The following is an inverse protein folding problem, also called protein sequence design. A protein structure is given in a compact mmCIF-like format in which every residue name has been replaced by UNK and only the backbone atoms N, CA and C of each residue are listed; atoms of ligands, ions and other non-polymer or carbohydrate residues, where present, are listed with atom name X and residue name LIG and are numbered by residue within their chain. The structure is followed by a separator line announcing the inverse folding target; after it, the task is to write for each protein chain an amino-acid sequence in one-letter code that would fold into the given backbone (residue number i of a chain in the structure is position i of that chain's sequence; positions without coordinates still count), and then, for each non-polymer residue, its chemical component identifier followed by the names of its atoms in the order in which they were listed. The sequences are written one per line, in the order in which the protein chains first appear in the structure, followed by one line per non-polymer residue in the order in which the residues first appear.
data_IF_850081856180
#
_entry.id   IF_850081856180
#
_cell.length_a   1.000
_cell.length_b   1.000
_cell.length_c   1.000
_cell.angle_alpha   90.00
_cell.angle_beta   90.00
_cell.angle_gamma   90.00
#
_symmetry.space_group_name_H-M   'P 1'
#
loop_
_entity.id
_entity.type
_entity.pdbx_description
1 polymer ?
#
# COMPACT_ATOMS: atom_id res chain seq x y z
N UNK A 1 0.34 -8.27 -30.84
CA UNK A 1 1.10 -8.66 -29.26
C UNK A 1 0.26 -9.05 -28.03
N UNK A 2 0.36 -9.80 -27.24
CA UNK A 2 -0.51 -10.16 -25.66
C UNK A 2 0.16 -9.83 -25.13
N UNK A 3 0.07 -8.62 -24.21
CA UNK A 3 0.52 -8.88 -23.39
C UNK A 3 -0.19 -9.65 -21.53
N UNK A 4 0.20 -10.65 -21.87
CA UNK A 4 -0.27 -11.76 -20.56
C UNK A 4 1.23 -10.96 -19.13
N UNK A 5 0.42 -10.02 -18.29
CA UNK A 5 1.12 -9.65 -17.22
C UNK A 5 0.02 -8.91 -16.37
N UNK A 6 -0.45 -9.17 -15.56
CA UNK A 6 -0.65 -8.93 -14.10
C UNK A 6 0.23 -9.40 -12.64
N UNK A 7 0.60 -10.77 -13.07
CA UNK A 7 0.32 -11.78 -11.75
C UNK A 7 1.57 -11.50 -10.80
N UNK A 8 2.55 -10.61 -10.58
CA UNK A 8 2.76 -10.52 -9.34
C UNK A 8 3.46 -9.40 -8.62
N UNK A 9 2.80 -8.38 -9.51
CA UNK A 9 3.14 -7.21 -9.40
C UNK A 9 2.61 -6.35 -7.98
N UNK A 10 1.10 -7.08 -7.41
CA UNK A 10 0.27 -7.01 -6.55
C UNK A 10 0.36 -7.70 -5.52
N UNK A 11 0.94 -9.26 -5.66
CA UNK A 11 1.29 -10.02 -4.96
C UNK A 11 2.38 -9.31 -3.95
N UNK A 12 3.40 -8.81 -4.65
CA UNK A 12 4.80 -7.91 -4.14
C UNK A 12 4.15 -7.01 -3.20
N UNK A 13 3.52 -6.30 -3.71
CA UNK A 13 3.00 -4.91 -2.54
C UNK A 13 2.24 -5.65 -1.27
N UNK A 14 1.60 -6.51 -1.75
CA UNK A 14 0.73 -7.22 -0.33
C UNK A 14 1.45 -8.21 0.27
N UNK A 15 2.73 -8.66 -0.36
CA UNK A 15 3.17 -9.92 0.51
C UNK A 15 4.69 -8.51 1.20
N UNK A 16 5.24 -7.64 0.96
CA UNK A 16 5.66 -6.63 1.85
C UNK A 16 4.59 -6.25 3.08
N UNK A 17 3.35 -6.38 2.68
CA UNK A 17 2.43 -5.97 4.13
C UNK A 17 2.63 -7.26 5.04
N UNK A 18 2.34 -8.44 5.11
CA UNK A 18 1.96 -9.32 5.68
C UNK A 18 3.67 -10.04 6.28
N UNK A 19 4.73 -9.72 5.62
CA UNK A 19 5.77 -10.13 6.51
C UNK A 19 6.66 -9.26 7.62
N UNK A 20 6.29 -8.33 7.18
CA UNK A 20 6.81 -7.12 8.26
C UNK A 20 6.28 -6.93 9.68
N UNK A 21 4.89 -7.65 9.92
CA UNK A 21 4.78 -7.68 11.39
C UNK A 21 4.75 -8.17 12.32
N UNK A 22 6.24 -9.00 12.39
CA UNK A 22 6.35 -10.05 13.57
C UNK A 22 7.69 -9.41 13.72
N UNK A 23 8.53 -8.43 13.55
CA UNK A 23 9.40 -7.54 14.74
C UNK A 23 9.74 -6.54 14.46
N UNK A 24 9.04 -5.52 14.91
CA UNK A 24 9.18 -3.95 14.95
C UNK A 24 8.47 -3.42 15.76
N UNK A 25 9.21 -2.45 17.05
CA UNK A 25 8.25 -1.71 18.02
C UNK A 25 7.18 -0.95 17.56
N UNK A 26 6.08 -0.96 17.54
CA UNK A 26 5.29 0.06 17.12
C UNK A 26 5.54 1.19 16.88
N UNK A 27 6.13 2.17 16.12
CA UNK A 27 5.89 3.34 15.60
C UNK A 27 4.08 4.00 16.22
N UNK A 28 4.25 5.24 16.56
CA UNK A 28 2.48 5.92 16.57
C UNK A 28 2.17 6.04 15.14
N UNK A 29 1.17 5.57 14.22
CA UNK A 29 0.39 5.27 13.12
C UNK A 29 0.95 6.57 13.29
N UNK A 30 1.15 7.42 11.82
CA UNK A 30 1.14 8.53 11.24
C UNK A 30 -0.23 9.03 10.54
N UNK A 31 -1.07 8.02 10.85
CA UNK A 31 -2.20 7.95 10.07
C UNK A 31 -3.41 7.70 11.18
N UNK A 32 -4.80 8.44 11.20
CA UNK A 32 -5.36 8.37 11.95
C UNK A 32 -6.12 7.04 12.33
N UNK A 33 -6.65 6.47 12.78
CA UNK A 33 -6.83 4.93 12.19
C UNK A 33 -8.72 5.09 12.52
N UNK A 34 -9.22 4.81 11.52
CA UNK A 34 -11.07 4.66 11.89
C UNK A 34 -11.58 4.12 12.75
N UNK A 35 -12.41 4.17 13.96
CA UNK A 35 -12.60 3.76 14.98
C UNK A 35 -13.46 2.27 14.60
N UNK A 36 -13.65 1.78 13.53
CA UNK A 36 -13.92 0.63 13.29
C UNK A 36 -12.90 -0.45 13.45
N UNK A 37 -11.82 -0.59 13.16
CA UNK A 37 -10.46 -0.89 13.56
C UNK A 37 -10.13 -1.63 14.50
N UNK A 38 -10.20 -2.72 14.44
CA UNK A 38 -10.12 -3.43 15.33
C UNK A 38 -8.45 -3.81 15.88
N UNK A 39 -7.67 -3.76 14.51
CA UNK A 39 -6.01 -3.96 14.31
C UNK A 39 -5.75 -3.36 13.35
N UNK A 40 -4.30 -2.58 14.18
CA UNK A 40 -3.75 -1.57 13.29
C UNK A 40 -2.07 -2.25 13.37
N UNK A 41 -1.54 -2.23 12.86
CA UNK A 41 -0.26 -3.16 12.27
C UNK A 41 0.66 -1.78 11.61
N UNK A 42 1.82 -1.19 12.04
CA UNK A 42 1.96 0.23 11.46
C UNK A 42 3.98 -0.36 11.61
N UNK A 43 4.44 -0.10 10.45
CA UNK A 43 5.73 -0.40 10.32
C UNK A 43 6.73 0.65 9.43
N UNK A 44 7.56 1.28 10.49
CA UNK A 44 8.00 2.86 10.14
C UNK A 44 9.37 2.08 9.06
N UNK A 45 9.50 2.05 8.09
CA UNK A 45 10.35 1.82 6.89
C UNK A 45 11.63 2.39 7.15
N UNK A 46 11.46 3.62 7.50
CA UNK A 46 12.45 5.17 7.57
C UNK A 46 13.48 4.61 8.84
N UNK A 47 13.13 4.32 10.12
CA UNK A 47 13.66 3.31 11.07
C UNK A 47 14.13 1.91 11.13
N UNK A 48 13.21 0.75 10.50
CA UNK A 48 13.57 -0.41 10.26
C UNK A 48 15.13 -0.11 8.92
N UNK A 49 15.36 1.18 8.13
CA UNK A 49 16.34 1.40 7.35
C UNK A 49 17.91 1.34 8.35
N UNK A 50 17.13 2.18 9.51
CA UNK A 50 18.26 2.90 10.53
C UNK A 50 19.26 1.86 11.13
N UNK A 51 18.25 1.01 11.20
CA UNK A 51 18.82 -0.60 12.02
C UNK A 51 19.70 -1.51 11.04
N UNK A 52 21.03 -2.12 11.25
CA UNK A 52 21.45 -2.58 10.36
C UNK A 52 21.05 -4.24 10.02
N UNK A 53 19.74 -4.76 11.46
CA UNK A 53 19.17 -5.77 10.66
C UNK A 53 17.71 -5.62 9.95
N UNK A 54 17.65 -4.21 10.31
CA UNK A 54 16.50 -3.85 9.31
C UNK A 54 16.40 -4.16 8.11
N UNK A 55 18.09 -3.09 7.91
CA UNK A 55 18.26 -3.01 6.52
C UNK A 55 18.66 -4.48 5.61
N UNK A 56 19.28 -5.57 6.48
CA UNK A 56 19.38 -6.66 5.96
C UNK A 56 17.90 -7.14 5.67
N UNK A 57 16.80 -7.00 5.85
CA UNK A 57 15.70 -7.30 5.96
C UNK A 57 15.21 -6.22 4.45
N UNK A 58 15.10 -5.39 4.41
CA UNK A 58 14.45 -4.15 3.22
C UNK A 58 15.87 -4.86 2.03
N UNK A 59 17.05 -5.32 2.50
CA UNK A 59 17.66 -5.99 1.43
C UNK A 59 17.54 -7.14 0.68
N UNK A 60 17.07 -7.88 1.72
CA UNK A 60 16.49 -9.53 0.94
C UNK A 60 15.11 -8.99 0.75
N UNK A 61 14.37 -8.18 1.45
CA UNK A 61 13.57 -7.93 0.49
C UNK A 61 13.34 -7.58 -1.32
N UNK A 62 14.23 -6.46 -1.03
CA UNK A 62 14.28 -6.03 -2.24
C UNK A 62 15.06 -6.93 -3.42
N UNK A 63 16.11 -7.99 -3.07
CA UNK A 63 16.32 -8.98 -3.49
C UNK A 63 15.75 -10.42 -4.03
N UNK A 64 14.58 -10.43 -2.98
CA UNK A 64 13.61 -10.99 -3.58
C UNK A 64 12.29 -10.66 -4.42
N UNK A 65 12.27 -9.82 -4.30
CA UNK A 65 11.41 -9.03 -5.36
C UNK A 65 11.79 -8.83 -7.16
N UNK A 66 13.11 -8.27 -6.94
CA UNK A 66 14.37 -8.31 -8.34
C UNK A 66 14.05 -9.95 -8.79
N UNK A 67 14.56 -11.11 -7.68
CA UNK A 67 14.71 -12.44 -7.87
C UNK A 67 13.35 -12.39 -8.43
N UNK A 68 12.01 -12.54 -8.19
CA UNK A 68 10.89 -13.02 -8.85
C UNK A 68 10.50 -12.35 -9.78
N UNK A 69 10.87 -10.80 -10.35
CA UNK A 69 10.36 -10.10 -11.18
C UNK A 69 11.52 -10.80 -11.96
N UNK A 70 12.77 -10.81 -12.09
CA UNK A 70 13.28 -11.30 -13.13
C UNK A 70 13.46 -13.12 -13.35
N UNK A 71 12.91 -13.64 -12.48
CA UNK A 71 12.49 -14.95 -13.05
C UNK A 71 10.98 -14.96 -13.47
N UNK A 72 10.03 -13.98 -13.64
CA UNK A 72 9.11 -14.06 -15.21
C UNK A 72 9.32 -13.57 -16.37
N UNK A 73 9.42 -13.95 -17.38
CA UNK A 73 9.54 -12.95 -18.57
C UNK A 73 8.59 -12.56 -18.84
N UNK A 74 7.63 -12.37 -18.11
CA UNK A 74 6.62 -11.50 -18.50
C UNK A 74 7.07 -10.17 -17.80
N UNK A 75 7.36 -10.10 -16.86
CA UNK A 75 7.90 -8.65 -15.77
C UNK A 75 8.54 -7.49 -16.16
N UNK A 76 7.78 -6.56 -16.01
CA UNK A 76 8.69 -5.22 -16.13
C UNK A 76 9.72 -5.33 -15.05
N UNK A 77 11.05 -5.57 -15.41
CA UNK A 77 12.35 -5.09 -14.56
C UNK A 77 12.15 -4.52 -13.74
N UNK A 78 12.72 -4.40 -12.19
CA UNK A 78 12.79 -3.16 -11.14
C UNK A 78 13.29 -2.03 -11.87
N UNK A 79 14.10 -1.57 -12.72
CA UNK A 79 14.52 -0.94 -13.94
C UNK A 79 13.16 -0.13 -14.48
N UNK A 80 12.72 -1.00 -15.43
CA UNK A 80 11.24 -0.52 -16.18
C UNK A 80 10.42 0.15 -15.49
N UNK A 81 10.01 -0.80 -14.04
CA UNK A 81 9.16 -0.14 -12.90
C UNK A 81 9.11 1.60 -12.59
N UNK A 82 10.62 1.48 -12.36
CA UNK A 82 11.30 2.77 -11.57
C UNK A 82 11.20 4.09 -12.97
N UNK A 83 11.33 3.55 -14.39
CA UNK A 83 11.32 4.38 -15.53
C UNK A 83 9.85 4.54 -15.57
N UNK A 84 8.80 3.88 -15.33
CA UNK A 84 7.40 3.92 -16.02
C UNK A 84 6.74 4.63 -14.70
N UNK A 85 7.26 4.60 -13.02
CA UNK A 85 6.65 5.40 -12.20
C UNK A 85 7.29 7.02 -12.08
N UNK A 86 8.50 7.06 -12.54
CA UNK A 86 9.30 8.08 -12.37
C UNK A 86 10.02 8.36 -10.64
N UNK A 87 10.04 7.17 -10.41
CA UNK A 87 10.65 6.83 -8.79
C UNK A 87 10.77 5.72 -8.15
N UNK A 88 11.88 5.43 -7.43
CA UNK A 88 11.86 4.27 -6.51
C UNK A 88 10.58 3.71 -5.60
N UNK A 89 9.94 2.52 -5.49
CA UNK A 89 8.71 2.53 -4.82
C UNK A 89 8.99 1.90 -3.51
N UNK A 90 10.47 1.24 -3.35
CA UNK A 90 11.04 0.80 -2.77
C UNK A 90 11.83 1.73 -1.98
N UNK A 91 12.21 2.46 -2.05
CA UNK A 91 13.15 3.64 -1.98
C UNK A 91 12.66 4.67 -0.99
N UNK A 92 11.34 5.43 -1.98
CA UNK A 92 10.02 5.99 -1.44
C UNK A 92 9.50 5.96 -0.24
N UNK A 93 9.54 4.84 -0.04
CA UNK A 93 8.33 4.37 1.58
C UNK A 93 8.63 4.62 2.54
N UNK A 94 7.99 5.05 3.54
CA UNK A 94 8.61 5.86 4.59
C UNK A 94 7.72 5.13 5.84
N UNK A 95 6.73 4.51 5.80
CA UNK A 95 5.57 3.48 6.46
C UNK A 95 5.00 2.50 5.48
N UNK A 96 4.43 1.71 6.15
CA UNK A 96 3.32 0.74 5.76
C UNK A 96 2.09 0.38 7.00
N UNK A 97 1.12 1.04 6.94
CA UNK A 97 0.22 0.62 7.88
C UNK A 97 -0.95 -0.49 7.34
N UNK A 98 -1.29 -1.68 7.77
CA UNK A 98 -2.35 -2.99 7.71
C UNK A 98 -3.57 -2.05 8.87
N UNK A 99 -4.44 -1.88 8.55
CA UNK A 99 -5.90 -1.99 8.96
C UNK A 99 -6.74 -2.90 9.11
N UNK A 100 -6.89 -3.42 9.90
CA UNK A 100 -8.09 -4.73 9.85
C UNK A 100 -9.25 -4.51 10.72
N UNK A 101 -10.67 -4.45 10.03
CA UNK A 101 -11.53 -4.20 10.86
C UNK A 101 -12.63 -5.77 11.10
N UNK A 102 -12.41 -6.58 10.72
CA UNK A 102 -12.93 -8.00 11.22
C UNK A 102 -12.09 -8.81 10.33
N UNK A 103 -11.82 -9.73 11.30
CA UNK A 103 -10.70 -10.65 11.68
C UNK A 103 -11.55 -12.60 11.21
N UNK A 104 -12.99 -12.54 10.95
CA UNK A 104 -13.72 -13.58 10.63
C UNK A 104 -13.59 -13.60 8.67
N UNK A 105 -13.52 -12.42 7.99
CA UNK A 105 -13.51 -11.90 7.00
C UNK A 105 -12.47 -10.77 6.42
N UNK A 106 -11.06 -11.38 6.55
CA UNK A 106 -9.88 -10.55 6.75
C UNK A 106 -10.01 -10.16 5.04
N UNK A 107 -9.84 -10.70 3.60
CA UNK A 107 -9.83 -10.16 2.80
C UNK A 107 -10.63 -9.05 2.26
N UNK A 108 -11.91 -8.79 2.98
CA UNK A 108 -12.81 -8.20 3.00
C UNK A 108 -12.65 -7.02 3.70
N UNK A 109 -11.85 -6.98 4.49
CA UNK A 109 -11.40 -5.79 5.80
C UNK A 109 -10.02 -5.47 6.30
N UNK A 110 -9.48 -6.04 5.58
CA UNK A 110 -8.40 -5.61 5.45
C UNK A 110 -7.59 -4.31 4.72
N UNK A 111 -7.05 -3.66 4.68
CA UNK A 111 -6.40 -2.27 3.87
C UNK A 111 -5.29 -2.11 4.72
N UNK A 112 -3.83 -1.89 3.40
CA UNK A 112 -2.50 -1.18 3.80
C UNK A 112 -3.17 0.07 2.97
N UNK A 113 -2.06 0.71 4.06
CA UNK A 113 -1.59 2.12 3.72
C UNK A 113 -0.12 2.34 3.43
N UNK A 114 0.19 2.45 2.55
CA UNK A 114 1.58 3.03 1.88
C UNK A 114 2.00 4.29 2.29
N UNK A 115 2.94 5.14 2.80
CA UNK A 115 3.21 6.46 2.85
C UNK A 115 4.18 6.53 1.96
N UNK A 116 4.41 7.60 1.24
CA UNK A 116 5.73 7.63 -0.01
C UNK A 116 6.12 9.14 0.89
N UNK A 117 7.23 9.06 0.53
CA UNK A 117 8.34 10.65 0.73
C UNK A 117 7.24 11.32 -0.92
N UNK A 118 7.80 12.83 -0.56
CA UNK A 118 7.11 13.56 -1.40
C UNK A 118 7.67 13.41 -3.00
N UNK A 119 7.09 12.42 -3.30
CA UNK A 119 7.44 11.69 -5.28
C UNK A 119 6.59 12.80 -5.93
N UNK A 120 7.46 13.46 -7.16
CA UNK A 120 7.05 13.69 -8.46
C UNK A 120 6.18 13.05 -9.44
N UNK A 121 6.35 11.70 -8.91
CA UNK A 121 5.82 10.35 -9.78
C UNK A 121 4.26 9.85 -10.21
N UNK A 122 4.33 9.70 -11.30
CA UNK A 122 2.95 8.94 -11.77
C UNK A 122 2.55 8.13 -11.35
N UNK A 123 2.12 7.67 -10.45
CA UNK A 123 1.50 6.34 -9.42
C UNK A 123 0.16 6.06 -10.90
N UNK A 124 -0.86 6.73 -10.67
CA UNK A 124 -1.43 6.67 -11.43
C UNK A 124 -1.32 5.67 -13.16
N UNK A 125 -0.53 6.09 -13.72
CA UNK A 125 0.19 5.93 -15.07
C UNK A 125 0.32 4.50 -14.96
N UNK A 126 0.99 3.49 -13.88
CA UNK A 126 0.34 2.20 -13.70
C UNK A 126 0.05 1.38 -13.92
N UNK A 127 -1.66 1.78 -13.02
CA UNK A 127 -2.91 1.02 -12.73
C UNK A 127 -3.55 1.14 -14.37
N UNK A 128 -3.15 1.79 -15.19
CA UNK A 128 -4.03 2.27 -16.90
C UNK A 128 -3.32 1.45 -17.21
N UNK A 129 -2.16 1.03 -17.46
CA UNK A 129 -1.82 -0.55 -18.17
C UNK A 129 -1.99 -1.70 -17.92
N UNK A 130 -3.05 -1.61 -16.61
CA UNK A 130 -2.80 -3.11 -16.08
C UNK A 130 -4.25 -3.96 -16.96
N UNK A 131 -4.29 -5.03 -16.66
CA UNK A 131 -6.03 -5.88 -17.32
C UNK A 131 -7.01 -5.42 -16.42
N UNK A 132 -8.02 -5.70 -16.95
CA UNK A 132 -9.49 -5.43 -16.25
C UNK A 132 -9.77 -3.83 -15.33
N UNK A 133 -8.78 -3.03 -16.00
CA UNK A 133 -8.44 -1.45 -15.21
C UNK A 133 -9.48 -0.82 -14.97
N UNK A 134 -10.82 -0.70 -14.32
CA UNK A 134 -11.51 0.30 -14.01
C UNK A 134 -10.91 1.37 -12.64
N UNK A 135 -11.42 2.87 -13.22
CA UNK A 135 -11.83 3.74 -12.36
C UNK A 135 -12.92 4.04 -11.98
N UNK A 136 -13.42 3.95 -10.73
CA UNK A 136 -14.70 4.48 -10.04
C UNK A 136 -13.78 5.93 -9.11
N UNK A 137 -15.41 6.87 -9.13
CA UNK A 137 -15.37 8.21 -8.28
C UNK A 137 -15.94 7.76 -7.19
N UNK A 138 -14.98 8.24 -6.20
CA UNK A 138 -15.92 8.00 -4.68
C UNK A 138 -14.98 9.58 -4.39
N UNK A 139 -16.29 10.32 -4.21
CA UNK A 139 -16.13 12.09 -3.87
C UNK A 139 -15.18 12.32 -4.58
N UNK A 140 -14.09 13.14 -4.08
CA UNK A 140 -12.58 13.88 -4.75
C UNK A 140 -11.95 12.85 -4.97
N UNK A 141 -11.96 11.23 -4.46
CA UNK A 141 -11.16 10.24 -4.73
C UNK A 141 -10.94 9.36 -6.05
N UNK A 142 -10.58 9.24 -6.80
CA UNK A 142 -10.46 7.93 -7.86
C UNK A 142 -9.92 7.12 -7.67
N UNK A 143 -11.05 5.91 -7.13
CA UNK A 143 -10.50 4.55 -6.92
C UNK A 143 -10.08 3.83 -8.25
N UNK A 144 -8.99 3.69 -8.10
CA UNK A 144 -8.32 2.20 -9.78
C UNK A 144 -9.09 0.81 -9.33
N UNK A 145 -9.09 0.16 -9.97
CA UNK A 145 -9.27 -1.21 -9.79
C UNK A 145 -8.45 -2.36 -10.90
N UNK A 146 -7.86 -3.37 -10.49
CA UNK A 146 -6.95 -3.91 -11.68
C UNK A 146 -7.34 -5.63 -10.75
N UNK A 147 -7.55 -6.40 -11.90
CA UNK A 147 -7.51 -8.39 -11.40
C UNK A 147 -6.12 -8.34 -11.61
N UNK A 148 -5.81 -9.31 -10.54
CA UNK A 148 -4.87 -9.83 -9.96
C UNK A 148 -4.96 -11.54 -9.97
N UNK A 149 -4.37 -12.52 -10.25
CA UNK A 149 -4.49 -13.61 -10.14
C UNK A 149 -6.32 -14.34 -9.80
N UNK A 150 -7.53 -13.64 -10.57
CA UNK A 150 -8.13 -13.83 -10.32
C UNK A 150 -9.03 -13.53 -9.38
N UNK A 151 -8.48 -12.60 -8.34
CA UNK A 151 -9.43 -11.27 -7.22
C UNK A 151 -8.73 -10.03 -8.03
N UNK A 152 -9.88 -9.36 -7.35
CA UNK A 152 -9.94 -7.53 -7.74
C UNK A 152 -9.51 -7.25 -6.39
N UNK A 153 -8.00 -6.34 -7.29
CA UNK A 153 -7.28 -5.51 -5.62
C UNK A 153 -7.93 -4.02 -6.22
N UNK A 154 -8.60 -3.14 -5.74
CA UNK A 154 -8.43 -1.75 -5.21
C UNK A 154 -7.84 -1.11 -4.87
N UNK A 155 -7.67 0.17 -5.26
CA UNK A 155 -6.63 1.52 -4.69
C UNK A 155 -6.55 2.66 -4.41
N UNK A 156 -6.37 3.64 -4.02
CA UNK A 156 -6.53 4.99 -4.66
C UNK A 156 -5.25 5.62 -4.01
N UNK A 157 -4.94 7.12 -4.59
CA UNK A 157 -3.91 7.86 -3.80
C UNK A 157 -4.30 8.88 -3.44
N UNK A 158 -4.35 9.27 -2.23
CA UNK A 158 -4.02 10.22 -1.68
C UNK A 158 -2.89 11.23 -0.93
N UNK A 159 -3.39 12.24 -1.43
CA UNK A 159 -2.53 13.35 -1.02
C UNK A 159 -2.46 14.47 -0.55
N UNK A 160 -1.78 14.46 1.24
CA UNK A 160 -2.37 15.42 2.07
C UNK A 160 -2.02 16.81 2.19
N UNK A 161 -2.35 17.68 2.61
CA UNK A 161 -2.04 18.94 2.71
C UNK A 161 -0.45 19.64 2.48
N UNK A 162 0.31 18.97 3.05
CA UNK A 162 1.55 18.72 2.82
C UNK A 162 2.45 18.29 2.07
N UNK A 163 1.97 17.42 0.81
CA UNK A 163 2.22 17.21 0.10
C UNK A 163 2.70 15.52 0.13
N UNK A 164 2.57 14.67 1.27
CA UNK A 164 2.64 13.70 1.52
C UNK A 164 1.58 12.57 0.82
N UNK A 165 2.33 11.55 -0.09
CA UNK A 165 1.52 10.75 -0.96
C UNK A 165 1.23 9.46 -0.11
N UNK A 166 -0.27 9.07 -0.23
CA UNK A 166 -0.57 7.91 0.11
C UNK A 166 -1.22 6.80 -0.71
N UNK A 167 -0.69 5.86 -0.80
CA UNK A 167 -1.58 4.51 -1.48
C UNK A 167 -2.02 4.26 -0.69
N UNK A 168 -3.32 3.87 -0.98
CA UNK A 168 -4.52 3.01 -0.09
C UNK A 168 -4.85 1.96 -1.14
N UNK A 169 -4.95 0.82 -0.74
CA UNK A 169 -5.25 -0.92 -1.46
C UNK A 169 -5.64 -1.69 -0.24
N UNK A 170 -6.84 -2.78 -0.83
CA UNK A 170 -7.58 -3.68 -0.44
C UNK A 170 -7.99 -4.46 -1.61
N UNK A 171 -8.04 -5.81 -1.01
CA UNK A 171 -8.95 -6.55 -2.06
C UNK A 171 -10.20 -6.65 -2.18
N UNK A 172 -11.56 -5.54 -1.23
CA UNK A 172 -12.37 -4.64 -1.92
C UNK A 172 -12.59 -3.49 -1.74
N UNK A 173 -13.58 -2.65 -2.44
CA UNK A 173 -13.32 -1.52 -2.20
C UNK A 173 -13.72 -0.69 -1.04
N UNK A 174 -14.80 -1.42 0.12
CA UNK A 174 -15.09 -0.48 0.73
C UNK A 174 -14.50 -0.17 2.22
N UNK A 175 -13.17 -0.94 2.27
CA UNK A 175 -11.87 -0.93 3.39
C UNK A 175 -11.42 0.50 2.27
N UNK A 176 -11.34 0.62 1.44
CA UNK A 176 -10.53 1.73 0.42
C UNK A 176 -11.54 2.83 0.98
N UNK A 177 -12.83 3.13 0.69
CA UNK A 177 -13.70 4.41 0.56
C UNK A 177 -13.22 4.20 2.20
N UNK A 178 -13.55 3.62 2.84
CA UNK A 178 -13.67 3.84 4.96
C UNK A 178 -12.20 4.85 4.88
N UNK A 179 -10.85 4.57 4.59
CA UNK A 179 -10.11 4.93 5.09
C UNK A 179 -10.50 6.59 4.79
N UNK A 180 -10.35 6.48 2.89
CA UNK A 180 -10.52 7.57 2.38
C UNK A 180 -11.18 8.57 2.98
N UNK A 181 -12.52 8.30 3.17
CA UNK A 181 -13.28 8.99 3.74
C UNK A 181 -13.13 9.52 5.53
N UNK A 182 -12.16 8.77 5.98
CA UNK A 182 -11.15 9.26 7.49
C UNK A 182 -10.75 9.72 7.04
N UNK A 183 -9.63 10.20 6.02
CA UNK A 183 -8.42 11.23 5.40
C UNK A 183 -9.41 12.30 5.36
N UNK A 184 -10.51 12.60 4.92
CA UNK A 184 -11.43 13.55 4.73
C UNK A 184 -11.49 14.45 6.15
N UNK A 185 -11.60 13.50 7.39
CA UNK A 185 -12.37 13.62 8.77
C UNK A 185 -14.22 13.67 8.43
N UNK A 186 -14.52 12.59 7.46
CA UNK A 186 -15.71 12.65 7.49
C UNK A 186 -16.61 11.77 7.83
N UNK A 187 -15.74 10.75 8.18
CA UNK A 187 -15.81 9.52 9.53
C UNK A 187 -15.93 10.15 11.16
N UNK A 188 -17.48 11.11 11.00
CA UNK A 188 -17.80 11.96 12.50
C UNK A 188 -17.06 11.95 13.46
N UNK A 189 -16.47 13.58 13.48
CA UNK A 189 -15.48 14.33 14.46
C UNK A 189 -14.73 13.24 15.74
N UNK A 190 -15.80 12.35 16.38
CA UNK A 190 -14.87 11.65 17.75
C UNK A 190 -14.95 10.17 17.43
N UNK A 191 -13.79 9.90 17.64
CA UNK A 191 -13.32 9.00 18.33
C UNK A 191 -11.70 8.38 17.59
N UNK A 192 -11.07 8.97 16.82
CA UNK A 192 -9.79 8.93 16.78
C UNK A 192 -9.33 8.31 18.23
N UNK A 193 -9.25 7.11 18.94
CA UNK A 193 -8.05 6.62 19.70
C UNK A 193 -6.62 6.85 18.96
N UNK A 194 -5.76 8.09 19.55
CA UNK A 194 -5.01 8.37 19.84
C UNK A 194 -4.46 6.87 20.96
N UNK A 195 -3.83 5.06 19.99
CA UNK A 195 -3.60 4.20 20.76
C UNK A 195 -2.51 4.72 22.08
N UNK A 196 -3.34 3.95 23.31
CA UNK A 196 -3.31 4.22 24.45
C UNK A 196 -1.10 4.23 24.62
N UNK A 197 -0.52 5.61 25.45
CA UNK A 197 0.68 5.73 25.29
C UNK A 197 1.10 4.61 26.49
N UNK A 198 1.93 3.07 26.22
CA UNK A 198 2.40 2.24 27.00
C UNK A 198 4.11 2.27 27.28
#
# INVERSE_FOLDING_TARGET
MRFSQPRLLALSVLSIAIVACTVAKAGDPSILVPADVKVAGHLDVTKLRANPIGQQLVDAFSTGIAASLNSDSESASPDEMIQAVGFDPIVETQGITALCSDFDNPKQNVVVVIELQKTSGNLAGLLLAMPEYKSIIHRDYQIHSVVLEGDRLFGAIHTDGKGTKRIVAAMSETPVQRVLDHFDGQTGAELSRRLPQA
#
